data_IF_267269787355
#
_entry.id   IF_267269787355
#
_cell.length_a   1.000
_cell.length_b   1.000
_cell.length_c   1.000
_cell.angle_alpha   90.00
_cell.angle_beta   90.00
_cell.angle_gamma   90.00
#
_symmetry.space_group_name_H-M   'P 1'
#
loop_
_entity.id
_entity.type
_entity.pdbx_description
1 polymer ?
#
# COMPACT_ATOMS: atom_id res chain seq x y z
N UNK A 1 4.02 -11.74 -11.25
CA UNK A 1 4.30 -10.32 -12.23
C UNK A 1 5.15 -9.68 -11.02
N UNK A 2 5.66 -8.34 -11.65
CA UNK A 2 6.19 -7.27 -11.38
C UNK A 2 5.53 -7.04 -9.90
N UNK A 3 6.42 -6.71 -8.47
CA UNK A 3 5.56 -5.50 -7.59
C UNK A 3 5.96 -4.31 -7.42
N UNK A 4 5.74 -3.37 -7.70
CA UNK A 4 5.97 -2.02 -7.60
C UNK A 4 5.26 -1.51 -6.69
N UNK A 5 5.85 -1.03 -5.23
CA UNK A 5 6.23 -0.16 -4.07
C UNK A 5 6.64 1.00 -4.68
N UNK A 6 5.53 2.81 -4.83
CA UNK A 6 6.05 3.48 -5.17
C UNK A 6 7.06 4.29 -4.85
N UNK A 7 7.98 3.71 -3.57
CA UNK A 7 9.27 3.85 -2.87
C UNK A 7 10.44 3.02 -3.33
N UNK A 8 9.87 2.33 -3.66
CA UNK A 8 10.95 1.62 -5.11
C UNK A 8 11.37 2.20 -6.34
N UNK A 9 10.40 2.68 -7.02
CA UNK A 9 9.83 3.16 -8.08
C UNK A 9 11.01 4.67 -8.02
N UNK A 10 10.83 5.72 -6.54
CA UNK A 10 11.45 7.06 -6.68
C UNK A 10 13.00 6.49 -6.21
N UNK A 11 13.41 5.26 -5.03
CA UNK A 11 14.65 4.82 -5.18
C UNK A 11 15.59 4.67 -6.44
N UNK A 12 15.06 3.86 -7.39
CA UNK A 12 15.72 3.47 -8.48
C UNK A 12 15.42 4.66 -9.59
N UNK A 13 14.73 5.39 -9.55
CA UNK A 13 15.06 6.70 -10.91
C UNK A 13 16.20 7.63 -9.92
N UNK A 14 16.07 7.91 -8.76
CA UNK A 14 17.24 8.60 -8.11
C UNK A 14 18.51 8.05 -8.20
N UNK A 15 18.51 6.47 -7.48
CA UNK A 15 20.45 6.18 -8.30
C UNK A 15 20.63 6.06 -9.18
N UNK A 16 19.27 5.90 -10.52
CA UNK A 16 20.11 6.07 -11.81
C UNK A 16 20.30 7.26 -12.61
N UNK A 17 19.91 8.57 -11.80
CA UNK A 17 19.78 9.48 -12.18
C UNK A 17 19.03 10.22 -12.84
N UNK A 18 17.84 9.95 -13.22
CA UNK A 18 17.04 10.13 -14.58
C UNK A 18 16.63 11.37 -14.03
N UNK A 19 16.12 12.34 -15.20
CA UNK A 19 15.75 13.80 -14.70
C UNK A 19 14.34 13.78 -13.75
N UNK A 20 13.42 12.70 -13.79
CA UNK A 20 12.72 12.72 -12.87
C UNK A 20 13.09 12.75 -11.32
N UNK A 21 14.13 11.61 -11.24
CA UNK A 21 14.47 11.42 -10.40
C UNK A 21 15.58 12.45 -9.33
N UNK A 22 16.20 13.15 -9.97
CA UNK A 22 16.81 14.39 -9.78
C UNK A 22 15.82 15.77 -9.01
N UNK A 23 14.91 15.37 -9.60
CA UNK A 23 14.05 16.15 -9.17
C UNK A 23 12.54 15.73 -7.97
N UNK A 24 12.47 14.73 -7.96
CA UNK A 24 12.05 13.89 -6.83
C UNK A 24 12.74 13.63 -5.70
N UNK A 25 14.81 13.47 -5.59
CA UNK A 25 15.40 13.71 -5.11
C UNK A 25 15.39 14.74 -3.41
N UNK A 26 15.06 16.01 -4.04
CA UNK A 26 15.13 17.59 -3.41
C UNK A 26 14.01 17.26 -2.71
N UNK A 27 12.89 16.47 -2.76
CA UNK A 27 11.43 16.49 -2.17
C UNK A 27 11.57 15.34 -1.37
N UNK A 28 12.04 14.25 -1.38
CA UNK A 28 12.63 13.16 -0.51
C UNK A 28 13.41 13.27 0.26
N UNK A 29 14.61 14.08 0.16
CA UNK A 29 15.52 14.41 0.62
C UNK A 29 15.03 15.50 2.30
N UNK A 30 13.91 16.05 1.71
CA UNK A 30 13.57 16.92 2.87
C UNK A 30 11.91 15.96 3.96
N UNK A 31 12.06 15.04 3.66
CA UNK A 31 10.80 14.47 3.94
C UNK A 31 9.50 14.71 3.41
N UNK A 32 9.17 15.15 2.00
CA UNK A 32 7.97 15.58 1.55
C UNK A 32 7.67 14.84 0.62
N UNK A 33 6.08 14.81 0.07
CA UNK A 33 5.55 14.49 -0.92
C UNK A 33 6.33 14.47 -2.58
N UNK A 34 6.70 14.03 -2.71
CA UNK A 34 6.79 14.10 -4.60
C UNK A 34 5.83 14.64 -5.26
N UNK A 35 5.69 15.90 -5.78
CA UNK A 35 4.50 16.20 -6.83
C UNK A 35 4.22 14.86 -7.73
N UNK A 36 2.79 15.20 -8.07
CA UNK A 36 1.77 14.43 -8.91
C UNK A 36 2.66 14.38 -10.34
N UNK A 37 2.97 15.56 -10.72
CA UNK A 37 3.42 16.02 -12.17
C UNK A 37 5.21 15.23 -12.15
N UNK A 38 5.90 14.91 -11.40
CA UNK A 38 6.84 13.93 -11.20
C UNK A 38 6.60 12.48 -10.85
N UNK A 39 5.97 12.16 -9.78
CA UNK A 39 5.24 10.61 -9.61
C UNK A 39 4.60 10.27 -10.46
N UNK A 40 3.66 10.81 -11.61
CA UNK A 40 2.98 9.93 -12.58
C UNK A 40 3.88 9.44 -13.21
N UNK A 41 4.73 10.45 -14.32
CA UNK A 41 5.74 10.34 -15.18
C UNK A 41 6.71 9.09 -14.65
N UNK A 42 7.11 8.66 -13.69
CA UNK A 42 8.07 8.08 -12.87
C UNK A 42 7.17 6.55 -13.10
N UNK A 43 6.17 6.41 -11.95
CA UNK A 43 5.32 5.49 -12.20
C UNK A 43 4.78 4.59 -13.79
N UNK A 44 4.45 5.76 -14.84
CA UNK A 44 4.23 5.59 -16.18
C UNK A 44 5.52 5.09 -16.92
N UNK A 45 6.61 5.78 -16.44
CA UNK A 45 7.71 4.84 -17.24
C UNK A 45 8.14 3.56 -16.71
N UNK A 46 8.21 2.98 -15.68
CA UNK A 46 8.18 1.86 -15.06
C UNK A 46 7.37 0.93 -15.71
N UNK A 47 5.82 1.17 -15.73
CA UNK A 47 4.78 0.32 -16.34
C UNK A 47 5.38 0.16 -17.67
N UNK A 48 5.85 0.83 -18.81
CA UNK A 48 6.19 1.05 -19.74
C UNK A 48 7.20 -0.44 -20.07
N UNK A 49 8.11 -0.62 -19.02
CA UNK A 49 9.15 -1.69 -19.43
C UNK A 49 8.69 -3.11 -19.57
N UNK A 50 9.59 -3.87 -20.24
CA UNK A 50 9.24 -4.94 -21.11
C UNK A 50 8.71 -6.13 -19.82
N UNK A 51 9.00 -6.30 -18.85
CA UNK A 51 8.52 -6.89 -17.60
C UNK A 51 7.12 -6.90 -17.10
N UNK A 52 6.59 -5.58 -17.24
CA UNK A 52 5.51 -5.37 -16.72
C UNK A 52 3.91 -5.93 -18.32
N UNK A 53 4.51 -6.31 -19.36
CA UNK A 53 3.83 -6.86 -19.96
C UNK A 53 2.55 -7.83 -20.13
N UNK A 54 3.38 -8.84 -18.90
CA UNK A 54 2.11 -9.86 -18.37
C UNK A 54 1.50 -9.54 -17.41
N UNK A 55 1.56 -8.11 -17.33
CA UNK A 55 0.95 -7.58 -15.60
C UNK A 55 1.65 -6.89 -14.69
N UNK A 56 0.96 -6.20 -13.90
CA UNK A 56 1.90 -5.54 -12.78
C UNK A 56 1.08 -5.54 -11.47
N UNK A 57 1.79 -5.32 -10.11
CA UNK A 57 0.66 -4.70 -8.70
C UNK A 57 1.27 -3.03 -8.46
N UNK A 58 0.69 -2.60 -8.73
CA UNK A 58 1.11 -1.06 -8.03
C UNK A 58 0.78 -1.51 -6.52
N UNK A 59 2.03 -0.91 -6.06
CA UNK A 59 1.40 -0.53 -4.07
C UNK A 59 2.24 0.57 -3.95
N UNK A 60 0.71 1.07 -3.47
CA UNK A 60 1.05 2.60 -2.30
C UNK A 60 0.65 3.50 -3.11
N UNK A 61 0.23 3.18 -4.47
CA UNK A 61 -0.39 4.41 -5.35
C UNK A 61 -1.24 3.63 -6.58
N UNK A 62 -2.29 4.66 -6.41
CA UNK A 62 -2.11 5.91 -6.10
C UNK A 62 -2.93 6.71 -4.63
N UNK A 63 -2.63 7.85 -4.14
CA UNK A 63 -2.88 8.00 -2.87
C UNK A 63 -3.82 8.98 -2.66
N UNK A 64 -4.19 9.93 -3.64
CA UNK A 64 -5.08 10.76 -3.62
C UNK A 64 -6.26 10.42 -4.85
N UNK A 65 -7.28 11.65 -4.83
CA UNK A 65 -8.30 11.10 -6.15
C UNK A 65 -7.75 11.60 -7.60
N UNK A 66 -7.30 12.71 -7.59
CA UNK A 66 -6.12 13.45 -9.05
C UNK A 66 -5.35 11.95 -9.56
N UNK A 67 -4.67 11.72 -8.80
CA UNK A 67 -3.73 10.48 -9.39
C UNK A 67 -4.21 9.18 -9.44
N UNK A 68 -5.49 8.97 -9.49
CA UNK A 68 -6.30 7.62 -9.46
C UNK A 68 -7.22 8.36 -10.91
N UNK A 69 -7.56 9.29 -11.23
CA UNK A 69 -8.05 9.67 -12.18
C UNK A 69 -7.24 10.18 -13.77
N UNK A 70 -5.58 10.73 -13.19
CA UNK A 70 -4.97 10.60 -13.95
C UNK A 70 -4.07 9.22 -14.18
N UNK A 71 -3.89 8.07 -13.29
CA UNK A 71 -3.36 7.13 -13.57
C UNK A 71 -4.37 6.06 -14.95
N UNK A 72 -6.22 5.99 -14.31
CA UNK A 72 -6.85 5.54 -14.96
C UNK A 72 -6.66 5.83 -16.77
N UNK A 73 -7.08 7.95 -16.67
CA UNK A 73 -6.56 8.28 -17.99
C UNK A 73 -5.33 7.99 -19.01
N UNK A 74 -4.19 8.11 -18.06
CA UNK A 74 -2.89 7.35 -19.19
C UNK A 74 -2.68 5.81 -19.35
N UNK A 75 -3.18 5.63 -18.70
CA UNK A 75 -3.36 3.95 -18.99
C UNK A 75 -4.13 3.74 -20.37
N UNK A 76 -5.49 4.45 -20.22
CA UNK A 76 -6.54 4.24 -21.06
C UNK A 76 -5.94 4.43 -22.66
N UNK A 77 -5.50 5.63 -22.62
CA UNK A 77 -4.78 6.17 -23.74
C UNK A 77 -3.94 5.22 -24.32
N UNK A 78 -3.18 4.26 -23.61
CA UNK A 78 -2.49 3.50 -24.16
C UNK A 78 -2.99 1.95 -24.23
N UNK A 79 -4.22 2.11 -24.00
CA UNK A 79 -4.64 0.69 -24.02
C UNK A 79 -4.76 -0.15 -23.05
N UNK A 80 -4.71 0.02 -22.01
CA UNK A 80 -4.05 -0.90 -20.79
C UNK A 80 -5.15 -0.18 -19.90
N UNK A 81 -5.94 -1.49 -19.46
CA UNK A 81 -7.31 -1.22 -18.02
C UNK A 81 -6.18 -1.80 -17.07
N UNK A 82 -6.85 -0.76 -15.71
CA UNK A 82 -6.79 -1.54 -14.32
C UNK A 82 -7.59 -2.41 -14.41
N UNK A 83 -7.11 -3.81 -13.72
CA UNK A 83 -7.99 -4.78 -13.95
C UNK A 83 -8.77 -5.16 -12.67
N UNK A 84 -8.16 -4.94 -11.39
CA UNK A 84 -8.53 -5.48 -9.96
C UNK A 84 -8.10 -4.03 -9.26
N UNK A 85 -8.92 -3.67 -8.54
CA UNK A 85 -8.30 -2.93 -7.35
C UNK A 85 -8.78 -3.54 -5.90
N UNK A 86 -7.37 -3.89 -5.43
CA UNK A 86 -7.50 -4.74 -3.74
C UNK A 86 -7.64 -3.40 -3.15
N UNK A 87 -9.10 -3.82 -2.03
CA UNK A 87 -9.37 -2.72 -0.95
C UNK A 87 -8.96 -3.82 0.19
N UNK A 88 -8.03 -3.59 1.53
CA UNK A 88 -7.91 -4.48 2.40
C UNK A 88 -8.57 -3.38 3.68
N UNK A 89 -9.49 -3.26 3.97
CA UNK A 89 -10.78 -2.98 4.50
C UNK A 89 -10.10 -3.03 6.13
N UNK A 90 -10.01 -1.52 7.49
CA UNK A 90 -9.67 -1.63 8.18
C UNK A 90 -9.99 -0.60 9.13
N UNK A 91 -10.58 -0.13 10.03
CA UNK A 91 -10.78 1.25 10.77
C UNK A 91 -9.48 1.81 11.61
N UNK A 92 -9.60 3.56 10.68
CA UNK A 92 -8.68 3.90 11.54
C UNK A 92 -7.53 3.51 13.02
N UNK A 93 -8.73 3.53 13.99
CA UNK A 93 -8.32 3.60 14.95
C UNK A 93 -7.89 1.88 15.42
N UNK A 94 -8.39 1.26 14.37
CA UNK A 94 -7.83 -0.61 14.76
C UNK A 94 -6.16 -0.80 14.11
N UNK A 95 -6.36 0.01 13.11
CA UNK A 95 -5.07 0.39 12.19
C UNK A 95 -3.75 0.94 12.70
N UNK A 96 -4.24 2.03 13.53
CA UNK A 96 -3.33 2.69 14.85
C UNK A 96 -2.63 2.15 16.09
N UNK A 97 -3.76 1.37 16.57
CA UNK A 97 -3.65 0.29 17.30
C UNK A 97 -2.55 -0.78 17.04
N UNK A 98 -2.93 -1.61 15.87
CA UNK A 98 -2.08 -2.90 15.32
C UNK A 98 -0.57 -2.13 15.22
N UNK A 99 -0.17 -0.64 14.25
CA UNK A 99 1.10 -0.15 14.76
C UNK A 99 1.75 -0.09 15.68
N UNK A 100 0.78 0.80 16.84
CA UNK A 100 1.20 1.20 18.09
C UNK A 100 1.99 -0.37 18.89
N UNK A 101 1.11 -1.61 18.65
CA UNK A 101 1.11 -3.00 19.65
C UNK A 101 2.18 -3.81 19.51
N UNK A 102 2.80 -3.14 18.06
CA UNK A 102 3.88 -4.14 17.26
C UNK A 102 4.79 -4.72 18.84
N UNK A 103 5.44 -5.89 18.86
CA UNK A 103 6.49 -5.93 19.40
C UNK A 103 7.54 -6.32 18.80
N UNK A 104 8.99 -6.47 18.81
CA UNK A 104 9.99 -6.94 18.27
C UNK A 104 10.85 -7.42 18.99
N UNK A 105 10.96 -8.89 18.93
CA UNK A 105 11.81 -10.03 19.54
C UNK A 105 13.33 -9.60 19.33
N UNK A 106 13.79 -9.62 20.46
CA UNK A 106 15.31 -9.14 20.27
C UNK A 106 16.13 -10.38 19.84
N UNK A 107 15.61 -11.49 19.91
CA UNK A 107 16.67 -13.03 18.75
C UNK A 107 16.00 -13.09 17.87
N UNK A 108 15.11 -12.70 17.41
CA UNK A 108 14.49 -12.94 15.92
C UNK A 108 13.73 -11.62 15.61
N UNK A 109 13.86 -10.49 15.11
CA UNK A 109 12.52 -9.62 14.13
C UNK A 109 11.86 -10.41 13.74
N UNK A 110 11.48 -11.46 13.06
CA UNK A 110 10.61 -12.42 12.52
C UNK A 110 9.85 -13.03 12.97
N UNK A 111 10.00 -12.95 14.58
CA UNK A 111 8.81 -13.82 15.82
C UNK A 111 7.55 -12.61 15.42
N UNK A 112 6.58 -12.58 14.75
CA UNK A 112 4.95 -11.71 15.03
C UNK A 112 4.86 -11.68 16.52
N UNK A 113 4.72 -10.44 16.97
CA UNK A 113 4.57 -10.36 18.07
C UNK A 113 3.57 -8.92 17.93
N UNK A 114 2.61 -8.66 18.71
CA UNK A 114 1.57 -7.87 19.04
C UNK A 114 0.49 -7.89 19.78
N UNK A 115 0.72 -6.83 20.87
CA UNK A 115 -0.61 -6.66 22.07
C UNK A 115 -1.63 -6.32 21.44
N UNK A 116 -2.01 -5.87 20.48
CA UNK A 116 -3.62 -5.27 20.28
C UNK A 116 -3.86 -6.58 18.98
N UNK A 117 -3.36 -7.66 18.85
CA UNK A 117 -3.70 -8.71 18.06
C UNK A 117 -3.34 -10.06 18.62
N UNK A 118 -4.69 -10.69 18.80
CA UNK A 118 -5.09 -11.94 19.85
C UNK A 118 -4.22 -13.11 19.41
N UNK A 119 -4.13 -13.18 17.94
CA UNK A 119 -4.00 -14.32 17.53
C UNK A 119 -2.19 -14.56 17.54
N UNK A 120 -1.56 -12.79 17.54
CA UNK A 120 -0.02 -13.14 17.55
C UNK A 120 0.03 -12.15 18.76
N UNK A 121 -0.46 -12.30 20.02
CA UNK A 121 -0.11 -11.73 21.47
C UNK A 121 1.13 -12.32 22.27
N UNK A 122 1.97 -11.34 22.53
CA UNK A 122 2.96 -12.00 23.10
C UNK A 122 2.76 -12.78 24.29
N UNK A 123 3.97 -13.40 24.96
CA UNK A 123 3.51 -14.22 26.35
C UNK A 123 3.61 -13.64 27.70
N UNK A 124 2.78 -12.47 27.91
CA UNK A 124 3.12 -11.34 29.40
C UNK A 124 4.36 -10.49 28.29
N UNK A 125 5.52 -10.19 28.91
CA UNK A 125 6.59 -9.66 28.88
C UNK A 125 7.52 -10.52 27.74
N UNK A 126 7.40 -11.33 27.21
CA UNK A 126 8.26 -12.14 26.39
C UNK A 126 7.43 -12.56 24.90
N UNK A 127 8.45 -12.72 24.20
CA UNK A 127 8.19 -13.03 22.58
C UNK A 127 7.39 -14.61 22.91
N UNK A 128 6.30 -14.73 22.18
CA UNK A 128 5.66 -16.00 22.15
C UNK A 128 5.99 -16.89 21.63
N UNK A 129 6.91 -17.23 20.74
CA UNK A 129 7.61 -17.81 20.23
C UNK A 129 8.86 -18.63 20.89
N UNK A 130 9.39 -17.94 21.00
CA UNK A 130 11.06 -18.22 21.68
C UNK A 130 11.45 -17.62 23.11
N UNK A 131 10.60 -17.29 23.86
CA UNK A 131 10.57 -16.42 25.50
C UNK A 131 11.65 -15.07 25.58
N UNK A 132 12.16 -14.96 24.53
CA UNK A 132 12.65 -13.88 24.03
C UNK A 132 12.48 -12.29 24.67
N UNK A 133 13.26 -11.42 24.93
CA UNK A 133 12.86 -9.94 25.60
C UNK A 133 12.20 -9.46 24.08
N UNK A 134 11.37 -8.21 24.54
CA UNK A 134 10.40 -7.61 23.65
C UNK A 134 10.78 -6.04 23.94
N UNK A 135 11.23 -5.41 22.70
CA UNK A 135 10.83 -4.32 22.73
C UNK A 135 9.89 -3.24 21.82
N UNK A 136 9.91 -2.32 21.68
CA UNK A 136 8.97 -1.59 20.67
C UNK A 136 9.80 -0.64 19.65
N UNK A 137 9.53 -0.12 18.17
CA UNK A 137 10.20 0.50 16.97
C UNK A 137 9.67 1.71 17.76
N UNK A 138 10.88 2.81 17.69
CA UNK A 138 10.49 4.32 18.07
C UNK A 138 9.80 5.05 17.02
N UNK A 139 9.05 4.68 15.89
CA UNK A 139 8.69 5.05 14.69
C UNK A 139 7.18 4.47 14.63
N UNK A 140 7.00 3.58 15.44
CA UNK A 140 5.41 2.56 15.90
C UNK A 140 5.03 3.16 16.74
N UNK A 141 6.05 4.15 17.61
CA UNK A 141 5.39 4.75 18.83
C UNK A 141 4.85 6.60 18.57
N UNK A 142 5.47 6.86 17.42
CA UNK A 142 5.43 7.80 16.99
C UNK A 142 3.68 8.50 16.34
N UNK A 143 2.66 8.67 17.25
CA UNK A 143 1.56 9.07 16.75
C UNK A 143 1.27 9.99 15.96
N UNK A 144 1.91 10.90 16.27
CA UNK A 144 1.90 12.17 14.95
C UNK A 144 1.96 11.93 13.50
N UNK A 145 3.36 10.65 13.20
CA UNK A 145 3.88 10.88 11.88
C UNK A 145 2.74 9.43 11.53
N UNK A 146 1.73 8.45 12.71
CA UNK A 146 0.74 7.86 12.37
C UNK A 146 -0.43 8.55 11.64
N UNK A 147 -0.52 9.17 12.79
CA UNK A 147 -1.75 10.10 12.40
C UNK A 147 -2.19 11.07 11.19
N UNK A 148 -0.66 11.82 10.55
CA UNK A 148 -0.43 12.28 9.16
C UNK A 148 -0.63 11.26 8.36
N UNK A 149 -0.06 10.68 8.44
CA UNK A 149 -0.30 8.74 7.09
C UNK A 149 -1.73 9.03 7.21
N UNK A 150 -2.66 8.52 8.39
CA UNK A 150 -4.03 8.06 8.35
C UNK A 150 -4.78 9.36 7.80
N UNK A 151 -4.46 10.25 7.88
CA UNK A 151 -5.10 11.38 7.57
C UNK A 151 -5.68 11.91 5.99
N UNK A 152 -4.19 10.84 5.34
CA UNK A 152 -4.01 10.97 3.96
C UNK A 152 -5.04 9.62 3.66
N UNK A 153 -4.76 9.01 4.62
CA UNK A 153 -5.30 7.73 3.85
C UNK A 153 -6.71 7.11 3.71
N UNK A 154 -7.12 8.14 4.81
CA UNK A 154 -8.51 7.99 5.74
C UNK A 154 -9.55 9.24 4.92
N UNK A 155 -9.22 10.25 4.53
CA UNK A 155 -9.64 11.13 3.60
C UNK A 155 -10.51 10.44 2.70
N UNK A 156 -11.87 10.92 2.69
CA UNK A 156 -12.74 10.39 1.56
C UNK A 156 -12.81 11.69 0.60
N UNK A 157 -12.56 13.06 0.83
CA UNK A 157 -12.72 13.97 -0.19
C UNK A 157 -11.50 13.98 -0.80
N UNK A 158 -10.19 13.81 -0.67
CA UNK A 158 -9.34 13.95 -1.21
C UNK A 158 -8.25 13.23 -1.75
N UNK A 159 -8.38 12.00 -0.11
CA UNK A 159 -6.81 10.91 -0.17
C UNK A 159 -7.51 9.53 -0.78
N UNK A 160 -6.78 8.98 0.17
CA UNK A 160 -7.13 7.43 -0.26
C UNK A 160 -8.19 6.69 -0.74
N UNK A 161 -8.78 6.51 -0.21
CA UNK A 161 -10.27 6.61 0.43
C UNK A 161 -11.42 7.23 -0.78
N UNK A 162 -10.85 8.40 -1.21
CA UNK A 162 -11.68 8.74 -2.70
C UNK A 162 -10.73 7.94 -3.24
N UNK A 163 -9.70 8.09 -3.66
CA UNK A 163 -9.07 7.42 -4.87
C UNK A 163 -9.70 5.95 -5.13
N UNK A 164 -9.96 5.11 -3.89
CA UNK A 164 -10.38 3.83 -3.55
C UNK A 164 -11.86 3.78 -4.23
N UNK A 165 -12.77 5.02 -3.82
CA UNK A 165 -14.08 4.95 -4.33
C UNK A 165 -14.40 5.75 -5.68
N UNK A 166 -12.96 5.87 -6.61
CA UNK A 166 -13.26 6.34 -7.81
C UNK A 166 -13.33 5.37 -8.45
N UNK A 167 -12.61 4.32 -8.40
CA UNK A 167 -12.23 3.37 -9.16
C UNK A 167 -13.68 2.37 -8.95
N UNK A 168 -14.52 2.08 -7.81
CA UNK A 168 -15.76 1.55 -7.02
C UNK A 168 -16.47 2.35 -8.44
N UNK A 169 -16.39 3.92 -8.72
CA UNK A 169 -18.04 4.37 -9.54
C UNK A 169 -16.88 3.65 -10.75
N UNK A 170 -16.08 3.58 -11.29
CA UNK A 170 -15.39 3.04 -12.52
C UNK A 170 -15.88 1.68 -12.35
N UNK A 171 -16.05 0.79 -11.53
CA UNK A 171 -17.04 -0.27 -11.92
C UNK A 171 -17.77 -0.54 -11.81
N UNK A 172 -19.17 0.54 -11.30
CA UNK A 172 -20.37 0.78 -11.68
C UNK A 172 -20.76 1.50 -12.81
N UNK A 173 -19.90 2.04 -13.41
CA UNK A 173 -20.19 2.62 -14.88
C UNK A 173 -19.38 2.31 -16.24
N UNK A 174 -18.64 0.88 -15.72
CA UNK A 174 -17.87 0.15 -16.86
C UNK A 174 -17.53 -1.06 -16.45
N UNK A 175 -17.97 -1.85 -15.42
CA UNK A 175 -17.64 -3.14 -14.97
C UNK A 175 -16.27 -3.32 -14.77
N UNK A 176 -15.52 -2.41 -14.52
CA UNK A 176 -13.98 -2.30 -14.46
C UNK A 176 -13.45 -1.06 -13.73
N UNK A 177 -12.25 -1.36 -13.03
CA UNK A 177 -11.60 -3.04 -12.31
C UNK A 177 -12.74 -3.70 -11.57
N UNK A 178 -12.66 -4.62 -11.57
CA UNK A 178 -13.35 -6.00 -10.48
C UNK A 178 -12.63 -4.92 -8.93
N UNK A 179 -13.56 -4.92 -8.10
CA UNK A 179 -12.81 -4.54 -6.71
C UNK A 179 -13.34 -5.64 -5.84
N UNK A 180 -11.87 -5.83 -4.91
CA UNK A 180 -12.03 -7.31 -4.18
C UNK A 180 -11.59 -6.38 -2.54
N UNK A 181 -12.58 -6.53 -2.17
CA UNK A 181 -12.65 -6.11 -0.52
C UNK A 181 -12.09 -7.30 0.20
N UNK A 182 -11.44 -7.11 1.30
CA UNK A 182 -10.78 -7.63 1.98
C UNK A 182 -11.30 -7.26 3.43
N UNK A 183 -11.52 -8.00 4.27
CA UNK A 183 -11.63 -7.54 5.76
C UNK A 183 -10.05 -7.51 6.63
N UNK A 184 -9.41 -6.70 6.58
CA UNK A 184 -8.01 -6.51 7.21
C UNK A 184 -8.12 -6.89 8.99
N UNK A 185 -9.25 -7.37 9.30
CA UNK A 185 -9.23 -7.76 10.62
C UNK A 185 -8.61 -9.20 11.32
N UNK A 186 -9.02 -10.48 10.07
CA UNK A 186 -8.80 -11.56 10.03
C UNK A 186 -6.97 -11.82 10.09
N UNK A 187 -6.89 -13.06 10.09
CA UNK A 187 -5.37 -13.49 10.71
C UNK A 187 -4.59 -13.76 8.89
N UNK A 188 -3.23 -13.37 9.01
CA UNK A 188 -2.60 -13.18 7.55
C UNK A 188 -3.29 -14.28 6.56
N UNK A 189 -3.25 -15.30 6.92
CA UNK A 189 -3.66 -17.14 6.39
C UNK A 189 -4.81 -17.12 5.87
N UNK A 190 -5.81 -15.97 6.36
CA UNK A 190 -7.57 -16.06 6.48
C UNK A 190 -7.61 -14.79 4.75
N UNK A 191 -6.63 -13.72 5.56
CA UNK A 191 -6.65 -12.84 4.50
C UNK A 191 -6.09 -13.33 3.27
N UNK A 192 -5.31 -13.86 3.12
CA UNK A 192 -4.57 -14.76 2.13
C UNK A 192 -5.14 -15.47 1.53
N UNK A 193 -5.88 -16.61 2.17
CA UNK A 193 -7.06 -17.45 1.54
C UNK A 193 -8.61 -16.65 1.08
N UNK A 194 -8.87 -16.02 1.32
CA UNK A 194 -10.45 -15.24 1.26
C UNK A 194 -9.76 -14.36 -0.11
N UNK A 195 -8.55 -13.67 -0.65
CA UNK A 195 -8.05 -13.06 -1.24
C UNK A 195 -7.71 -14.08 -2.94
N UNK A 196 -6.86 -14.97 -2.49
CA UNK A 196 -6.41 -16.18 -3.47
C UNK A 196 -7.80 -16.43 -4.59
N UNK A 197 -8.73 -17.20 -3.05
CA UNK A 197 -10.78 -17.62 -3.68
C UNK A 197 -11.06 -16.50 -4.62
N UNK A 198 -10.94 -15.43 -4.16
CA UNK A 198 -11.44 -14.12 -4.73
C UNK A 198 -10.99 -13.65 -5.92
N UNK A 199 -10.29 -13.79 -6.40
CA UNK A 199 -9.34 -13.62 -7.61
C UNK A 199 -9.42 -15.15 -8.15
N UNK A 200 -9.29 -15.92 -7.94
CA UNK A 200 -9.62 -17.10 -8.73
C UNK A 200 -11.22 -17.31 -8.97
N UNK A 201 -12.03 -16.55 -8.89
CA UNK A 201 -13.67 -16.30 -8.90
C UNK A 201 -13.73 -15.06 -10.18
N UNK A 202 -12.53 -14.76 -10.29
CA UNK A 202 -12.77 -13.22 -11.27
C UNK A 202 -12.10 -13.66 -12.93
N UNK A 203 -13.58 -13.86 -13.63
CA UNK A 203 -12.98 -13.70 -15.07
C UNK A 203 -11.99 -12.57 -15.55
N UNK A 204 -11.20 -12.56 -15.38
CA UNK A 204 -10.04 -11.36 -16.47
C UNK A 204 -10.43 -11.19 -18.13
N UNK A 205 -10.60 -10.33 -18.76
CA UNK A 205 -10.42 -10.24 -19.78
C UNK A 205 -9.04 -10.36 -20.60
#
# INVERSE_FOLDING_TARGET
RPEFALGAIFRENISKGTELGEKAKAYTDRGELVPDDITIPMVLNRLREEDCTNGWLLDGFPRNIRQAVMLNEVLARKGIDVDICIEIALERETAKRRIMGRRICLNDNNHPNNVNMEAIKPNGDRCRICGGELKTRDDDQDEAAIDQRHGIYYDTKNGTLAAIQYFKDLTDRRGTPAIVELDGRAGVEEVTGELIEKLGNLSLK
#
